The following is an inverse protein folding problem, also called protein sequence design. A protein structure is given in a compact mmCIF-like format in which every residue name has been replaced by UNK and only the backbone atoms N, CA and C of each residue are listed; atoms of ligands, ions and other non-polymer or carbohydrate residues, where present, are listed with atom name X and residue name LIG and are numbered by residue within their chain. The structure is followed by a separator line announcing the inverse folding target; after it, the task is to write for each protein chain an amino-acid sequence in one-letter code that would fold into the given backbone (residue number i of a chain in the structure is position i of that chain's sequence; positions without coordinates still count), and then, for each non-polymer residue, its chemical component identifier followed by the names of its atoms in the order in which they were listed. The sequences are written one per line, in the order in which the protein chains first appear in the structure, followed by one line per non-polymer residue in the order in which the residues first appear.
data_IF_431366298003
#
_entry.id   IF_431366298003
#
_cell.length_a   1.000
_cell.length_b   1.000
_cell.length_c   1.000
_cell.angle_alpha   90.00
_cell.angle_beta   90.00
_cell.angle_gamma   90.00
#
_symmetry.space_group_name_H-M   'P 1'
#
loop_
_entity.id
_entity.type
_entity.pdbx_description
1 polymer ?
#
# COMPACT_ATOMS: atom_id res chain seq x y z
N UNK A 1 26.41 -6.22 10.05
CA UNK A 1 24.91 -6.45 9.02
C UNK A 1 25.05 -4.49 8.32
N UNK A 2 25.30 -4.47 6.83
CA UNK A 2 26.07 -3.97 6.51
C UNK A 2 24.15 -2.82 6.05
N UNK A 3 23.99 -2.23 6.68
CA UNK A 3 22.91 -1.57 5.90
C UNK A 3 22.71 -1.23 4.15
N UNK A 4 22.00 -1.95 3.45
CA UNK A 4 21.58 -1.82 2.16
C UNK A 4 21.51 -0.51 1.79
N UNK A 5 22.57 0.75 1.55
CA UNK A 5 22.05 1.81 1.25
C UNK A 5 20.83 1.78 -0.10
N UNK A 6 19.52 2.54 0.25
CA UNK A 6 18.46 2.14 -0.68
C UNK A 6 19.10 3.28 -1.93
N UNK A 7 18.79 2.57 -2.87
CA UNK A 7 19.48 3.35 -4.21
C UNK A 7 18.41 4.67 -4.28
N UNK A 8 18.63 5.52 -4.27
CA UNK A 8 17.82 6.91 -4.27
C UNK A 8 17.04 6.78 -5.58
N UNK A 9 17.02 5.89 -6.65
CA UNK A 9 16.25 6.00 -7.57
C UNK A 9 15.34 5.16 -7.61
N UNK A 10 15.20 4.09 -6.18
CA UNK A 10 14.05 3.32 -6.49
C UNK A 10 12.39 3.95 -6.09
N UNK A 11 11.88 3.80 -6.89
CA UNK A 11 10.43 4.10 -6.61
C UNK A 11 9.70 3.16 -5.74
N UNK A 12 9.48 3.86 -4.76
CA UNK A 12 7.83 3.15 -4.06
C UNK A 12 6.71 3.25 -3.78
N UNK A 13 6.22 2.37 -4.10
CA UNK A 13 4.63 2.65 -4.22
C UNK A 13 3.86 2.33 -2.84
N UNK A 14 2.58 2.97 -2.23
CA UNK A 14 1.84 2.79 -0.77
C UNK A 14 0.83 2.64 -2.03
N UNK A 15 -0.18 1.08 -1.09
CA UNK A 15 -1.27 0.89 -1.61
C UNK A 15 -2.00 0.11 -1.00
N UNK A 16 -3.09 0.05 -1.09
CA UNK A 16 -4.33 -0.62 -0.17
C UNK A 16 -5.31 -1.33 -1.67
N UNK A 17 -6.04 -2.68 -0.87
CA UNK A 17 -6.49 -3.32 -2.15
C UNK A 17 -8.24 -3.34 -1.40
N UNK A 18 -8.90 -2.87 -1.77
CA UNK A 18 -10.61 -3.19 -1.54
C UNK A 18 -11.26 -3.84 -2.13
N UNK A 19 -12.24 -4.47 -1.44
CA UNK A 19 -12.95 -5.56 -1.77
C UNK A 19 -14.27 -4.20 -2.52
N UNK A 20 -14.55 -4.50 -3.34
CA UNK A 20 -15.26 -3.64 -4.10
C UNK A 20 -17.13 -4.34 -3.56
N UNK A 21 -17.34 -4.91 -3.24
CA UNK A 21 -18.44 -5.59 -2.70
C UNK A 21 -18.76 -4.67 -1.70
N UNK A 22 -17.81 -5.14 -0.39
CA UNK A 22 -17.96 -4.84 0.81
C UNK A 22 -17.55 -3.87 0.91
N UNK A 23 -16.61 -2.64 0.03
CA UNK A 23 -16.28 -1.81 0.25
C UNK A 23 -14.72 -1.67 1.80
N UNK A 24 -15.08 -2.70 1.91
CA UNK A 24 -13.45 -2.96 2.65
C UNK A 24 -12.05 -2.86 2.46
N UNK A 25 -11.42 -2.58 2.95
CA UNK A 25 -9.87 -2.59 2.97
C UNK A 25 -9.54 -4.21 3.20
N UNK A 26 -9.10 -4.60 2.48
CA UNK A 26 -9.04 -6.40 2.99
C UNK A 26 -6.95 -6.74 3.04
N UNK A 27 -6.32 -5.75 2.05
CA UNK A 27 -5.16 -5.89 2.47
C UNK A 27 -4.55 -4.24 2.11
N UNK A 28 -3.14 -4.12 3.11
CA UNK A 28 -2.46 -2.74 2.64
C UNK A 28 -0.98 -3.03 2.42
N UNK A 29 0.20 -2.51 1.87
CA UNK A 29 1.34 -2.42 1.52
C UNK A 29 2.30 -1.70 1.15
N UNK A 30 3.74 -1.44 1.30
CA UNK A 30 4.43 -0.88 0.37
C UNK A 30 5.21 -1.77 -0.16
N UNK A 31 5.30 -1.30 -1.41
CA UNK A 31 6.62 -2.14 -2.43
C UNK A 31 7.58 -1.36 -3.51
N UNK A 32 8.28 -1.66 -3.91
CA UNK A 32 9.32 -1.17 -4.76
C UNK A 32 8.62 -1.59 -6.16
N UNK A 33 8.96 -0.47 -7.18
CA UNK A 33 8.32 -0.71 -8.49
C UNK A 33 8.61 -2.62 -9.36
N UNK A 34 9.25 -2.76 -8.89
CA UNK A 34 9.93 -4.53 -9.25
C UNK A 34 8.90 -5.59 -8.66
N UNK A 35 8.47 -5.15 -7.53
CA UNK A 35 7.99 -5.91 -6.76
C UNK A 35 5.88 -6.23 -6.76
N UNK A 36 5.82 -4.65 -6.95
CA UNK A 36 4.33 -4.07 -6.91
C UNK A 36 3.80 -5.00 -8.18
N UNK A 37 2.98 -5.64 -8.25
CA UNK A 37 1.74 -6.59 -8.99
C UNK A 37 0.77 -5.52 -9.60
N UNK A 38 1.25 -4.98 -10.74
CA UNK A 38 0.42 -4.09 -11.33
C UNK A 38 -0.98 -4.80 -12.24
N UNK A 39 -1.09 -6.11 -12.08
CA UNK A 39 -2.21 -7.08 -12.80
C UNK A 39 -3.10 -6.75 -12.07
N UNK A 40 -4.22 -6.61 -12.87
CA UNK A 40 -6.07 -6.66 -12.13
C UNK A 40 -6.29 -8.17 -11.12
N UNK A 41 -6.48 -7.46 -9.92
CA UNK A 41 -6.78 -8.51 -8.72
C UNK A 41 -8.10 -8.75 -8.98
N UNK A 42 -8.12 -10.29 -8.87
CA UNK A 42 -9.21 -10.82 -9.84
C UNK A 42 -9.79 -11.24 -8.48
N UNK A 43 -11.27 -11.20 -8.65
CA UNK A 43 -12.71 -11.42 -7.75
C UNK A 43 -13.41 -9.64 -7.11
N UNK A 44 -13.36 -9.30 -7.91
CA UNK A 44 -13.93 -7.67 -7.12
C UNK A 44 -12.91 -7.40 -6.22
N UNK A 45 -11.60 -7.07 -6.20
CA UNK A 45 -10.39 -6.69 -5.53
C UNK A 45 -10.20 -5.37 -6.63
N UNK A 46 -9.64 -4.78 -6.21
CA UNK A 46 -9.18 -3.28 -6.90
C UNK A 46 -8.39 -2.50 -5.92
N UNK A 47 -7.00 -1.92 -6.82
CA UNK A 47 -6.08 -1.81 -5.75
C UNK A 47 -6.30 -0.13 -6.22
N UNK A 48 -5.71 0.55 -4.95
CA UNK A 48 -5.74 1.99 -4.67
C UNK A 48 -4.85 2.60 -4.54
N UNK A 49 -4.25 3.16 -5.44
CA UNK A 49 -2.37 3.83 -5.41
C UNK A 49 -2.49 4.84 -3.86
N UNK A 50 -2.07 5.29 -3.46
CA UNK A 50 -1.59 6.40 -2.63
C UNK A 50 -0.17 7.08 -2.78
N UNK A 51 -0.25 8.42 -2.59
CA UNK A 51 0.69 9.34 -1.65
C UNK A 51 1.34 8.83 -0.62
N UNK A 52 2.56 8.76 -0.33
CA UNK A 52 3.06 8.75 0.94
C UNK A 52 2.56 9.37 2.30
N UNK A 53 2.06 10.44 2.00
CA UNK A 53 1.30 11.44 2.53
C UNK A 53 -0.50 10.69 3.09
N UNK A 54 -1.03 10.20 1.67
CA UNK A 54 -2.29 9.48 2.22
C UNK A 54 -2.11 8.48 3.29
N UNK A 55 -0.93 7.60 2.59
CA UNK A 55 -1.05 6.35 3.15
C UNK A 55 -0.02 6.31 5.08
N UNK A 56 0.18 7.74 5.14
CA UNK A 56 0.46 7.86 6.36
C UNK A 56 -0.71 8.27 7.48
N UNK A 57 -1.44 9.09 6.68
CA UNK A 57 -2.67 9.48 7.12
C UNK A 57 -3.38 8.23 7.81
N UNK A 58 -3.59 7.53 6.91
CA UNK A 58 -4.35 5.86 6.96
C UNK A 58 -3.99 5.18 8.12
N UNK A 59 -2.67 5.01 8.07
CA UNK A 59 -1.82 4.60 8.72
C UNK A 59 -2.29 5.03 10.47
N UNK A 60 -2.23 6.64 10.80
CA UNK A 60 -2.18 7.27 11.96
C UNK A 60 -3.85 6.99 12.41
N UNK A 61 -4.98 7.07 11.72
CA UNK A 61 -6.41 6.79 12.04
C UNK A 61 -6.83 5.29 12.41
N UNK A 62 -5.84 4.50 11.74
CA UNK A 62 -5.89 2.96 12.64
C UNK A 62 -5.23 2.75 13.75
N UNK A 63 -4.29 3.67 14.11
CA UNK A 63 -3.24 3.72 15.42
C UNK A 63 -4.54 4.21 16.54
N UNK A 64 -4.99 5.16 16.16
CA UNK A 64 -5.89 6.50 16.99
C UNK A 64 -7.28 5.53 17.37
N UNK A 65 -7.72 4.67 16.00
CA UNK A 65 -8.67 4.23 16.26
C UNK A 65 -8.77 2.85 16.79
N UNK A 66 -7.72 2.26 17.11
CA UNK A 66 -7.32 1.13 18.61
C UNK A 66 -6.94 1.46 19.43
N UNK A 67 -6.33 2.72 19.69
CA UNK A 67 -6.25 3.01 21.34
C UNK A 67 -7.70 3.51 21.84
#
# INVERSE_FOLDING_TARGET
MTARRKDPNTKYYYFIDIDLYSRQIISWDTDTQNNVDFSELTNGCYRVFLTKGQYAKLVKQLDEARS
#
